data_IF_080122014548
#
_entry.id   IF_080122014548
#
_cell.length_a   1.000
_cell.length_b   1.000
_cell.length_c   1.000
_cell.angle_alpha   90.00
_cell.angle_beta   90.00
_cell.angle_gamma   90.00
#
_symmetry.space_group_name_H-M   'P 1'
#
loop_
_entity.id
_entity.type
_entity.pdbx_description
1 polymer ?
#
# COMPACT_ATOMS: atom_id res chain seq x y z
N UNK A 1 -11.90 5.76 -9.85
CA UNK A 1 -11.48 5.26 -10.65
C UNK A 1 -12.50 3.90 -10.39
N UNK A 2 -12.29 3.10 -9.77
CA UNK A 2 -13.59 2.12 -9.36
C UNK A 2 -15.09 1.92 -9.95
N UNK A 3 -15.88 3.04 -9.50
CA UNK A 3 -16.87 3.50 -10.02
C UNK A 3 -17.54 3.79 -11.15
N UNK A 4 -16.29 4.66 -11.55
CA UNK A 4 -16.05 4.94 -13.57
C UNK A 4 -16.19 4.50 -14.13
N UNK A 5 -15.47 3.15 -13.55
CA UNK A 5 -15.21 1.63 -14.71
C UNK A 5 -17.13 1.00 -14.93
N UNK A 6 -18.06 0.62 -13.91
CA UNK A 6 -18.97 0.48 -13.72
C UNK A 6 -19.76 1.17 -15.10
N UNK A 7 -19.98 2.47 -14.91
CA UNK A 7 -20.60 3.62 -15.76
C UNK A 7 -20.25 3.14 -17.24
N UNK A 8 -18.79 3.06 -17.33
CA UNK A 8 -18.35 2.84 -18.57
C UNK A 8 -18.07 1.21 -19.08
N UNK A 9 -18.02 0.15 -18.12
CA UNK A 9 -17.70 -1.11 -18.03
C UNK A 9 -18.75 -1.64 -19.36
N UNK A 10 -18.91 -3.29 -18.84
CA UNK A 10 -19.51 -4.11 -20.29
C UNK A 10 -21.11 -3.82 -19.99
N UNK A 11 -20.94 -3.85 -18.56
CA UNK A 11 -22.35 -3.75 -17.90
C UNK A 11 -23.51 -2.35 -17.82
N UNK A 12 -22.93 -1.34 -18.21
CA UNK A 12 -23.13 0.15 -18.14
C UNK A 12 -24.19 0.29 -16.58
N UNK A 13 -23.70 -0.22 -15.11
CA UNK A 13 -24.29 -0.45 -14.31
C UNK A 13 -23.63 0.60 -13.46
N UNK A 14 -24.09 1.10 -12.00
CA UNK A 14 -23.73 1.89 -10.93
C UNK A 14 -22.82 1.28 -10.17
N UNK A 15 -22.34 -0.49 -10.35
CA UNK A 15 -21.58 -0.98 -9.53
C UNK A 15 -20.59 -0.99 -10.62
N UNK A 16 -19.22 -1.39 -10.37
CA UNK A 16 -18.43 -1.96 -10.91
C UNK A 16 -18.18 -3.73 -11.45
N UNK A 17 -17.87 -3.46 -12.45
CA UNK A 17 -18.26 -4.92 -13.58
C UNK A 17 -18.01 -5.98 -12.50
N UNK A 18 -16.61 -6.08 -11.58
CA UNK A 18 -16.64 -7.16 -11.03
C UNK A 18 -17.53 -7.48 -10.36
N UNK A 19 -18.30 -6.46 -9.62
CA UNK A 19 -19.17 -6.41 -8.66
C UNK A 19 -20.66 -7.31 -9.33
N UNK A 20 -20.66 -6.79 -10.29
CA UNK A 20 -21.85 -7.28 -11.16
C UNK A 20 -21.85 -8.56 -11.78
N UNK A 21 -20.41 -8.94 -11.91
CA UNK A 21 -20.01 -10.27 -12.48
C UNK A 21 -20.58 -11.78 -10.96
N UNK A 22 -19.83 -11.09 -9.67
CA UNK A 22 -20.02 -11.64 -8.46
C UNK A 22 -21.90 -11.79 -7.62
N UNK A 23 -22.70 -11.15 -8.63
CA UNK A 23 -23.95 -10.61 -8.52
C UNK A 23 -24.49 -9.67 -7.07
N UNK A 24 -23.57 -9.27 -6.67
CA UNK A 24 -23.64 -7.93 -5.96
C UNK A 24 -24.69 -7.17 -6.37
N UNK A 25 -25.45 -6.92 -5.68
CA UNK A 25 -26.91 -5.95 -5.60
C UNK A 25 -26.46 -4.16 -4.87
N UNK A 26 -25.72 -4.02 -4.03
CA UNK A 26 -25.58 -2.87 -3.44
C UNK A 26 -23.91 -2.87 -3.63
N UNK A 27 -23.18 -1.57 -3.12
CA UNK A 27 -22.19 -0.92 -3.20
C UNK A 27 -22.11 -1.17 -1.67
N UNK A 28 -20.68 -1.58 -1.54
CA UNK A 28 -20.53 -2.13 0.19
C UNK A 28 -19.97 -0.92 0.98
N UNK A 29 -20.46 -0.46 1.65
CA UNK A 29 -19.87 0.92 2.48
C UNK A 29 -18.43 1.28 2.59
N UNK A 30 -17.50 0.50 2.19
CA UNK A 30 -16.59 0.85 1.95
C UNK A 30 -15.49 1.42 1.20
N UNK A 31 -16.50 0.98 -0.02
CA UNK A 31 -16.38 1.63 -1.57
C UNK A 31 -17.39 3.02 -1.47
N UNK A 32 -18.25 3.51 -0.66
CA UNK A 32 -18.90 4.41 -0.88
C UNK A 32 -17.91 5.95 -0.62
N UNK A 33 -16.89 6.00 -0.17
CA UNK A 33 -15.84 6.96 -0.51
C UNK A 33 -14.91 7.25 -1.89
N UNK A 34 -14.95 6.33 -2.41
CA UNK A 34 -14.34 5.75 -3.97
C UNK A 34 -15.09 6.65 -4.89
N UNK A 35 -15.95 7.63 -4.76
CA UNK A 35 -16.87 8.53 -5.77
C UNK A 35 -15.73 9.49 -5.98
N UNK A 36 -15.24 9.95 -5.62
CA UNK A 36 -14.42 11.15 -5.60
C UNK A 36 -12.83 10.92 -5.12
N UNK A 37 -12.63 11.77 -6.65
CA UNK A 37 -11.01 11.60 -6.57
C UNK A 37 -10.17 11.97 -6.05
N UNK A 38 -10.43 12.81 -5.02
CA UNK A 38 -9.67 13.64 -3.39
C UNK A 38 -9.94 12.70 -2.88
N UNK A 39 -10.51 12.26 -2.02
CA UNK A 39 -11.26 10.94 -1.39
C UNK A 39 -10.50 9.91 -1.23
N UNK A 40 -10.33 9.77 -2.89
CA UNK A 40 -9.30 8.30 -3.04
C UNK A 40 -8.04 8.26 -2.88
N UNK A 41 -7.38 9.45 -3.10
CA UNK A 41 -6.30 10.09 -2.92
C UNK A 41 -6.03 10.01 -1.50
N UNK A 42 -6.76 10.38 -0.60
CA UNK A 42 -6.90 10.28 0.93
C UNK A 42 -6.80 8.79 1.44
N UNK A 43 -7.61 8.06 0.85
CA UNK A 43 -7.49 6.94 1.17
C UNK A 43 -6.35 5.99 1.12
N UNK A 44 -5.79 6.19 -0.27
CA UNK A 44 -4.54 5.39 -0.49
C UNK A 44 -3.37 5.99 0.62
N UNK A 45 -3.16 6.50 1.09
CA UNK A 45 -2.74 7.77 2.23
C UNK A 45 -2.84 7.10 3.65
N UNK A 46 -4.17 7.04 3.95
CA UNK A 46 -4.83 7.35 5.34
C UNK A 46 -4.93 5.22 5.49
N UNK A 47 -5.21 4.47 4.54
CA UNK A 47 -5.41 2.94 5.05
C UNK A 47 -4.28 2.42 5.67
N UNK A 48 -3.22 2.16 4.51
CA UNK A 48 -1.93 1.84 5.08
C UNK A 48 -1.44 2.48 6.02
N UNK A 49 -1.70 3.89 5.88
CA UNK A 49 -1.14 4.28 7.10
C UNK A 49 -1.92 3.74 8.54
N UNK A 50 -2.89 3.92 8.72
CA UNK A 50 -4.03 3.47 9.81
C UNK A 50 -3.10 1.76 10.32
N UNK A 51 -3.46 0.99 9.28
CA UNK A 51 -2.99 -0.53 9.03
C UNK A 51 -1.88 -0.59 10.02
N UNK A 52 -0.66 0.00 9.09
CA UNK A 52 0.65 0.16 9.78
C UNK A 52 0.64 0.43 11.15
N UNK A 53 0.02 1.96 11.69
CA UNK A 53 -0.24 2.38 13.11
C UNK A 53 -0.36 1.48 13.76
N UNK A 54 -1.76 0.49 13.60
CA UNK A 54 -2.35 0.13 14.59
C UNK A 54 -1.35 -1.34 14.91
N UNK A 55 -1.34 -2.40 13.58
CA UNK A 55 -0.10 -3.64 13.65
C UNK A 55 0.99 -2.86 14.65
N UNK A 56 1.98 -1.70 14.22
CA UNK A 56 3.02 -1.41 14.42
C UNK A 56 2.94 -0.82 15.93
N UNK A 57 2.11 -0.61 16.33
CA UNK A 57 2.21 0.05 17.90
C UNK A 57 1.87 -1.28 18.86
N UNK A 58 1.04 -2.12 18.56
CA UNK A 58 1.23 -3.30 19.54
C UNK A 58 2.68 -4.01 19.21
N UNK A 59 2.83 -4.51 18.18
CA UNK A 59 4.29 -5.15 17.63
C UNK A 59 5.23 -4.60 18.58
N UNK A 60 5.69 -3.19 18.10
CA UNK A 60 6.88 -2.80 19.09
C UNK A 60 6.18 -2.39 20.45
N UNK A 61 5.65 -2.37 20.80
CA UNK A 61 5.01 -2.09 22.60
C UNK A 61 5.35 -3.21 22.96
N UNK A 62 4.80 -4.68 22.42
CA UNK A 62 5.37 -5.90 22.66
C UNK A 62 6.46 -5.95 22.82
N UNK A 63 7.44 -5.48 22.63
CA UNK A 63 8.96 -5.58 22.42
C UNK A 63 9.13 -6.88 21.42
N UNK A 64 8.44 -7.36 20.82
CA UNK A 64 8.84 -8.43 19.93
C UNK A 64 9.90 -7.78 18.55
N UNK A 65 11.01 -9.05 18.88
CA UNK A 65 12.30 -8.29 17.93
C UNK A 65 12.82 -9.47 17.08
N UNK A 66 13.51 -9.19 15.81
CA UNK A 66 13.97 -10.21 14.88
C UNK A 66 13.40 -11.41 14.07
N UNK A 67 12.98 -12.54 13.95
CA UNK A 67 12.42 -13.38 13.77
C UNK A 67 11.01 -13.09 13.88
N UNK A 68 10.74 -13.38 15.20
CA UNK A 68 9.42 -13.30 15.57
C UNK A 68 8.57 -12.28 15.01
N UNK A 69 9.51 -10.96 14.07
CA UNK A 69 8.82 -9.95 14.31
C UNK A 69 8.22 -10.18 12.88
N UNK A 70 9.35 -10.71 12.01
CA UNK A 70 9.23 -11.13 10.44
C UNK A 70 8.08 -12.31 10.51
N UNK A 71 8.24 -13.36 11.18
CA UNK A 71 6.67 -14.44 11.50
C UNK A 71 5.54 -13.86 11.48
N UNK A 72 5.39 -12.76 12.32
CA UNK A 72 3.82 -12.29 12.71
C UNK A 72 3.43 -11.51 11.44
N UNK A 73 4.51 -10.75 10.96
CA UNK A 73 4.15 -10.07 9.58
C UNK A 73 3.94 -10.84 8.42
N UNK A 74 4.58 -11.48 8.40
CA UNK A 74 4.47 -12.77 7.06
C UNK A 74 2.59 -13.48 7.70
N UNK A 75 2.89 -13.45 8.43
CA UNK A 75 1.19 -14.90 8.87
C UNK A 75 0.04 -13.40 8.84
N UNK A 76 0.36 -12.23 9.00
CA UNK A 76 -0.45 -11.02 9.22
C UNK A 76 -1.09 -10.63 7.55
N UNK A 77 0.03 -10.50 6.34
CA UNK A 77 -0.12 -10.57 5.24
C UNK A 77 -0.60 -11.75 4.23
N UNK A 78 -0.83 -12.64 5.02
CA UNK A 78 -1.55 -14.08 4.49
C UNK A 78 -2.51 -13.96 4.90
N UNK A 79 -3.03 -13.75 6.08
CA UNK A 79 -4.36 -13.72 6.61
C UNK A 79 -5.18 -12.58 5.83
N UNK A 80 -4.52 -11.44 5.67
CA UNK A 80 -4.86 -10.66 4.50
C UNK A 80 -5.33 -11.15 2.86
N UNK A 81 -4.36 -11.53 2.61
CA UNK A 81 -4.51 -12.36 1.39
C UNK A 81 -5.75 -13.17 1.21
N UNK A 82 -6.02 -14.33 2.26
CA UNK A 82 -6.67 -15.12 2.10
C UNK A 82 -8.46 -14.59 2.61
N UNK A 83 -8.06 -13.45 3.52
CA UNK A 83 -9.17 -12.34 3.19
C UNK A 83 -9.93 -11.83 1.96
N UNK A 84 -8.94 -11.71 1.48
CA UNK A 84 -9.31 -10.78 0.11
C UNK A 84 -9.39 -11.40 -0.91
N UNK A 85 -9.22 -12.83 -0.87
CA UNK A 85 -9.48 -14.02 -1.78
C UNK A 85 -11.02 -14.15 -1.25
N UNK A 86 -11.45 -14.40 -0.53
CA UNK A 86 -12.76 -14.35 -0.47
C UNK A 86 -13.88 -13.87 -0.98
N UNK A 87 -15.00 -13.92 -1.70
CA UNK A 87 -16.31 -13.28 -2.80
C UNK A 87 -16.37 -12.22 -1.87
N UNK A 88 -16.70 -12.69 -0.79
CA UNK A 88 -17.79 -11.91 0.04
C UNK A 88 -17.16 -10.50 0.40
N UNK A 89 -15.92 -10.80 0.43
CA UNK A 89 -15.31 -9.23 0.98
C UNK A 89 -15.55 -7.95 -0.04
N UNK A 90 -16.08 -7.89 -1.27
CA UNK A 90 -16.02 -6.87 -2.55
C UNK A 90 -14.61 -6.37 -2.82
N UNK A 91 -13.42 -6.96 -2.89
CA UNK A 91 -12.31 -6.80 -3.25
C UNK A 91 -12.18 -7.96 -4.70
N UNK A 92 -13.19 -8.05 -5.41
CA UNK A 92 -13.22 -9.45 -6.58
C UNK A 92 -12.43 -10.32 -6.19
N UNK A 93 -12.35 -10.79 -5.11
CA UNK A 93 -11.64 -12.28 -4.72
C UNK A 93 -10.83 -12.94 -5.74
N UNK A 94 -10.96 -14.07 -5.98
CA UNK A 94 -10.07 -15.09 -6.84
C UNK A 94 -9.61 -13.84 -8.09
N UNK A 95 -10.73 -13.67 -8.85
CA UNK A 95 -10.29 -12.83 -9.96
C UNK A 95 -9.43 -11.34 -10.31
N UNK A 96 -9.44 -10.64 -8.85
CA UNK A 96 -8.65 -9.51 -8.44
C UNK A 96 -9.63 -8.41 -9.33
N UNK A 97 -8.55 -7.09 -9.49
CA UNK A 97 -9.96 -6.28 -9.61
C UNK A 97 -8.79 -6.20 -11.42
N UNK A 98 -9.49 -5.97 -12.53
CA UNK A 98 -9.28 -5.85 -14.20
C UNK A 98 -9.93 -4.45 -14.94
N UNK A 99 -9.22 -4.58 -15.85
CA UNK A 99 -10.39 -3.87 -16.88
C UNK A 99 -10.07 -2.42 -16.27
N UNK A 100 -9.13 -2.02 -16.13
CA UNK A 100 -9.07 -0.47 -15.90
C UNK A 100 -8.75 0.32 -17.22
N UNK A 101 -10.06 0.76 -17.30
CA UNK A 101 -10.63 1.57 -18.63
C UNK A 101 -10.02 2.94 -18.88
N UNK A 102 -10.25 4.09 -18.13
CA UNK A 102 -10.05 5.37 -17.80
C UNK A 102 -9.80 5.81 -16.41
N UNK A 103 -8.82 6.70 -16.58
CA UNK A 103 -9.04 7.82 -15.39
C UNK A 103 -8.72 9.11 -15.63
N UNK A 104 -9.74 9.71 -15.06
CA UNK A 104 -10.17 11.16 -14.91
C UNK A 104 -11.00 11.38 -16.69
N UNK A 105 -11.79 10.25 -16.75
CA UNK A 105 -12.11 10.16 -18.13
C UNK A 105 -10.94 10.17 -19.50
N UNK A 106 -10.06 10.35 -18.77
CA UNK A 106 -8.65 10.03 -20.33
C UNK A 106 -8.14 8.33 -20.30
N UNK A 107 -8.36 7.69 -21.63
CA UNK A 107 -8.48 6.37 -21.59
C UNK A 107 -7.13 6.02 -21.50
N UNK A 108 -6.93 4.82 -20.53
CA UNK A 108 -5.30 4.86 -20.21
C UNK A 108 -4.48 3.47 -21.00
N UNK A 109 -5.29 3.46 -22.26
CA UNK A 109 -4.72 2.50 -22.98
C UNK A 109 -3.94 3.74 -24.35
N UNK A 110 -3.92 4.89 -24.27
CA UNK A 110 -3.39 6.12 -24.70
C UNK A 110 -1.82 6.14 -24.53
N UNK A 111 -0.80 6.70 -25.76
CA UNK A 111 0.08 6.92 -25.22
C UNK A 111 0.89 8.20 -25.24
N UNK A 112 -0.38 8.95 -24.48
CA UNK A 112 0.11 10.42 -23.58
C UNK A 112 -0.17 9.68 -22.54
N UNK A 113 -1.54 8.96 -21.97
CA UNK A 113 -1.37 8.65 -20.32
C UNK A 113 -0.78 7.59 -20.08
N UNK A 114 0.18 7.02 -20.68
CA UNK A 114 0.98 5.60 -20.24
C UNK A 114 2.50 6.64 -20.36
N UNK A 115 2.50 7.94 -21.45
CA UNK A 115 3.80 8.92 -20.76
C UNK A 115 3.65 9.71 -19.51
N UNK A 116 2.41 10.14 -19.66
CA UNK A 116 1.96 10.57 -18.02
C UNK A 116 2.16 9.84 -16.69
N UNK A 117 2.13 8.60 -16.76
CA UNK A 117 2.12 7.69 -15.86
C UNK A 117 3.32 7.15 -15.45
N UNK A 118 4.25 7.41 -16.88
CA UNK A 118 6.01 6.81 -16.62
C UNK A 118 6.07 7.84 -15.94
N UNK A 119 6.25 9.09 -16.18
CA UNK A 119 6.93 10.55 -15.36
C UNK A 119 6.29 10.47 -14.11
N UNK A 120 5.26 10.68 -14.24
CA UNK A 120 4.58 10.23 -12.45
C UNK A 120 4.94 9.61 -11.79
N UNK A 121 5.41 8.50 -12.19
CA UNK A 121 6.28 7.66 -11.80
C UNK A 121 7.36 7.35 -11.02
N UNK A 122 8.44 8.25 -11.94
CA UNK A 122 9.60 7.97 -12.08
C UNK A 122 9.49 9.80 -11.26
N UNK A 123 8.86 10.74 -11.41
CA UNK A 123 9.06 11.71 -10.26
C UNK A 123 8.57 11.49 -8.59
N UNK A 124 7.69 10.84 -8.44
CA UNK A 124 7.43 9.85 -6.95
C UNK A 124 8.41 9.16 -6.04
N UNK A 125 9.11 8.16 -7.27
CA UNK A 125 10.55 7.36 -7.19
C UNK A 125 11.77 8.29 -6.79
N UNK A 126 11.93 9.96 -7.76
CA UNK A 126 12.85 10.63 -7.29
C UNK A 126 12.24 11.37 -6.20
N UNK A 127 11.51 11.43 -5.69
CA UNK A 127 10.59 12.07 -4.43
C UNK A 127 10.57 11.54 -3.40
N UNK A 128 10.60 10.04 -3.76
CA UNK A 128 10.64 9.67 -2.15
C UNK A 128 11.96 9.16 -1.78
N UNK A 129 13.11 8.82 -3.23
CA UNK A 129 14.31 9.10 -2.75
C UNK A 129 14.72 9.95 -2.01
N UNK A 130 14.67 11.37 -2.13
CA UNK A 130 15.01 12.24 -1.79
C UNK A 130 14.56 12.66 -0.31
N UNK A 131 13.45 12.15 -0.39
CA UNK A 131 12.56 12.38 0.94
C UNK A 131 13.52 11.51 2.22
N UNK A 132 13.51 10.12 1.27
CA UNK A 132 14.21 9.28 2.24
C UNK A 132 15.69 10.17 2.40
N UNK A 133 16.51 10.71 1.81
CA UNK A 133 18.25 11.40 1.87
C UNK A 133 17.54 12.77 3.37
N UNK A 134 16.69 13.29 2.54
CA UNK A 134 16.79 13.93 4.05
C UNK A 134 15.69 13.44 5.20
N UNK A 135 15.32 12.50 5.12
CA UNK A 135 14.96 11.97 6.60
C UNK A 135 16.15 11.21 7.35
N UNK A 136 17.20 10.51 6.48
CA UNK A 136 18.48 9.99 7.17
C UNK A 136 19.07 11.18 7.76
N UNK A 137 19.27 12.28 6.68
CA UNK A 137 20.34 13.57 7.47
C UNK A 137 19.65 14.16 8.65
N UNK A 138 18.36 14.22 8.78
CA UNK A 138 17.43 14.69 9.88
C UNK A 138 18.55 14.23 11.07
N UNK A 139 17.49 15.21 12.33
CA UNK A 139 17.68 14.93 14.10
C UNK A 139 17.50 13.56 14.21
N UNK A 140 16.13 13.06 13.38
CA UNK A 140 15.24 12.03 13.72
C UNK A 140 15.89 10.77 12.76
N UNK A 141 16.94 10.99 11.64
CA UNK A 141 17.64 10.05 11.65
C UNK A 141 18.45 9.41 12.04
N UNK A 142 19.35 10.52 12.56
CA UNK A 142 20.47 10.20 13.62
C UNK A 142 19.77 9.78 14.90
N UNK A 143 18.62 9.77 15.07
CA UNK A 143 18.10 8.55 16.25
C UNK A 143 17.92 7.31 16.17
N UNK A 144 17.27 7.18 15.04
CA UNK A 144 16.55 6.06 13.90
C UNK A 144 18.09 5.30 14.40
N UNK A 145 19.54 6.07 13.63
CA UNK A 145 20.48 5.14 13.63
C UNK A 145 21.19 4.26 14.76
N UNK A 146 20.99 5.35 15.88
CA UNK A 146 21.65 5.03 17.03
C UNK A 146 20.86 3.97 17.90
N UNK A 147 19.15 3.98 17.21
CA UNK A 147 17.78 3.15 17.98
C UNK A 147 18.43 1.71 17.26
N UNK A 148 18.73 1.50 15.97
CA UNK A 148 19.45 0.24 14.95
C UNK A 148 20.64 -0.36 15.75
N UNK A 149 21.14 0.29 15.85
CA UNK A 149 22.81 -0.40 16.80
C UNK A 149 23.04 0.05 18.06
N UNK A 150 22.65 0.71 18.26
CA UNK A 150 22.10 -0.05 19.85
C UNK A 150 20.87 0.79 20.68
N UNK A 151 19.55 -0.23 20.87
CA UNK A 151 18.66 0.35 20.90
C UNK A 151 18.73 0.45 22.64
N UNK A 152 19.19 -0.15 23.59
CA UNK A 152 19.66 0.00 24.90
C UNK A 152 20.39 1.09 25.06
N UNK A 153 21.12 1.27 25.07
CA UNK A 153 21.94 2.85 24.96
C UNK A 153 21.37 4.20 25.00
N UNK A 154 20.44 4.20 23.97
CA UNK A 154 19.10 5.19 23.63
C UNK A 154 17.97 5.22 24.70
N UNK A 155 17.99 4.04 25.16
CA UNK A 155 16.85 3.86 26.08
C UNK A 155 17.72 4.62 27.07
N UNK A 156 18.78 4.13 27.93
CA UNK A 156 19.31 4.51 28.99
C UNK A 156 19.81 6.02 28.91
N UNK A 157 20.09 6.58 27.41
CA UNK A 157 20.03 8.21 27.54
C UNK A 157 18.66 8.92 27.31
N UNK A 158 17.57 8.04 28.08
CA UNK A 158 15.93 8.59 28.03
C UNK A 158 15.34 8.93 26.77
N UNK A 159 15.65 8.53 25.81
CA UNK A 159 14.73 8.47 24.46
C UNK A 159 14.24 7.24 24.16
N UNK A 160 12.78 6.89 24.31
CA UNK A 160 11.58 6.01 23.78
C UNK A 160 12.11 5.76 22.29
N UNK A 161 12.26 4.58 22.38
CA UNK A 161 12.56 4.09 21.06
C UNK A 161 11.29 3.62 19.93
N UNK A 162 9.92 3.66 20.75
CA UNK A 162 8.73 3.40 20.22
C UNK A 162 7.90 4.18 19.05
N UNK A 163 7.99 5.83 19.33
CA UNK A 163 7.77 6.51 18.37
C UNK A 163 8.33 6.76 17.06
N UNK A 164 9.35 6.75 17.39
CA UNK A 164 10.65 6.28 16.26
C UNK A 164 10.52 5.71 15.50
N UNK A 165 10.34 4.57 15.98
CA UNK A 165 9.62 2.99 14.93
C UNK A 165 9.00 2.64 14.10
N UNK A 166 7.66 3.83 15.29
CA UNK A 166 6.49 3.23 14.83
C UNK A 166 6.41 4.81 13.63
N UNK A 167 6.72 5.86 13.62
CA UNK A 167 6.81 6.66 12.68
C UNK A 167 7.74 6.43 11.51
N UNK A 168 8.69 5.64 11.63
CA UNK A 168 9.33 5.22 9.79
C UNK A 168 8.79 4.29 9.29
N UNK A 169 8.13 3.10 10.30
CA UNK A 169 7.21 2.10 9.84
C UNK A 169 5.59 2.93 9.44
N UNK A 170 5.11 3.38 9.89
CA UNK A 170 3.78 4.10 8.92
C UNK A 170 4.71 4.86 7.71
N UNK A 171 5.77 6.31 7.83
CA UNK A 171 6.07 6.69 6.42
C UNK A 171 6.32 5.30 5.28
N UNK A 172 7.05 4.19 5.36
CA UNK A 172 7.19 3.37 4.99
C UNK A 172 6.03 2.73 4.11
N UNK A 173 4.79 2.40 5.15
CA UNK A 173 3.74 1.65 4.52
C UNK A 173 2.63 2.86 3.62
N UNK A 174 2.92 3.87 4.07
CA UNK A 174 2.23 5.37 3.56
C UNK A 174 2.86 5.50 1.70
N UNK A 175 4.48 5.31 1.86
CA UNK A 175 5.14 5.38 0.94
C UNK A 175 4.67 3.91 -0.21
N UNK A 176 4.37 2.75 0.39
CA UNK A 176 4.39 1.70 -0.27
C UNK A 176 2.58 1.52 -1.02
N UNK A 177 1.77 2.16 0.09
CA UNK A 177 1.05 2.72 -0.72
C UNK A 177 0.51 3.30 -1.94
N UNK A 178 1.75 4.72 -2.01
CA UNK A 178 1.63 5.92 -3.36
C UNK A 178 1.76 4.66 -4.21
N UNK A 179 3.05 4.11 -3.98
CA UNK A 179 3.67 3.10 -5.10
C UNK A 179 2.62 1.96 -5.79
N UNK A 180 1.60 1.36 -5.21
CA UNK A 180 0.75 0.67 -5.09
C UNK A 180 -0.52 1.48 -5.98
N UNK A 181 -0.83 2.58 -5.60
CA UNK A 181 -1.96 3.63 -6.11
C UNK A 181 -1.31 3.97 -7.89
N UNK A 182 -0.32 3.76 -8.24
CA UNK A 182 0.63 4.27 -9.37
C UNK A 182 0.97 2.87 -10.03
N UNK A 183 1.27 1.81 -9.51
CA UNK A 183 1.39 0.06 -10.56
C UNK A 183 0.17 -0.09 -10.79
N UNK A 184 -0.88 0.10 -10.13
CA UNK A 184 -2.28 -1.10 -10.47
C UNK A 184 -2.72 -0.09 -11.91
N UNK A 185 -2.67 0.95 -12.07
CA UNK A 185 -2.88 1.44 -14.01
C UNK A 185 -1.99 1.27 -14.51
N UNK A 186 -0.63 0.99 -14.45
CA UNK A 186 0.09 0.71 -15.39
C UNK A 186 0.29 -0.55 -15.72
N UNK A 187 0.10 -1.63 -14.89
CA UNK A 187 -0.09 -3.35 -15.12
C UNK A 187 -1.81 -3.47 -15.29
N UNK A 188 -2.72 -2.81 -14.85
CA UNK A 188 -3.90 -3.55 -15.29
C UNK A 188 -4.55 -4.56 -14.83
N UNK A 189 -4.25 -4.95 -14.34
CA UNK A 189 -4.68 -6.50 -12.84
C UNK A 189 -4.38 -6.06 -11.91
N UNK A 190 -5.07 -6.04 -10.41
CA UNK A 190 -4.05 -6.52 -8.90
C UNK A 190 -5.18 -7.39 -8.98
N UNK A 191 -4.36 -8.32 -8.22
CA UNK A 191 -5.47 -9.48 -7.48
C UNK A 191 -4.45 -9.78 -5.96
N UNK A 192 -4.96 -10.68 -5.03
CA UNK A 192 -4.94 -11.04 -4.00
C UNK A 192 -3.37 -11.96 -3.89
N UNK A 193 -2.76 -12.74 -4.85
CA UNK A 193 -1.60 -12.97 -4.60
C UNK A 193 -0.76 -12.36 -4.60
N UNK A 194 -0.50 -11.02 -5.17
CA UNK A 194 0.22 -10.05 -5.22
C UNK A 194 1.04 -9.88 -3.75
N UNK A 195 0.10 -10.06 -2.56
CA UNK A 195 0.40 -10.26 -1.21
C UNK A 195 1.02 -11.26 -0.93
N UNK A 196 1.55 -12.25 -1.52
CA UNK A 196 2.08 -13.70 -1.60
C UNK A 196 3.53 -13.49 -0.74
N UNK A 197 3.69 -14.21 0.04
CA UNK A 197 5.35 -14.54 0.85
C UNK A 197 6.19 -13.93 0.00
N UNK A 198 6.25 -15.13 -1.12
CA UNK A 198 7.11 -14.85 -1.97
C UNK A 198 7.42 -14.00 -3.05
N UNK A 199 6.75 -12.90 -2.88
CA UNK A 199 6.53 -11.62 -3.65
C UNK A 199 7.68 -10.82 -2.65
N UNK A 200 6.67 -10.88 -1.00
CA UNK A 200 7.60 -10.09 -0.21
C UNK A 200 9.14 -10.21 0.05
N UNK A 201 9.18 -11.71 0.03
CA UNK A 201 10.96 -11.85 0.15
C UNK A 201 11.48 -11.63 -1.29
N UNK A 202 11.12 -11.88 -2.39
CA UNK A 202 11.78 -11.42 -3.89
C UNK A 202 12.00 -9.76 -3.44
N UNK A 203 11.55 -8.65 -3.12
CA UNK A 203 11.36 -7.20 -2.96
C UNK A 203 12.64 -7.09 -1.92
N UNK A 204 12.44 -8.08 -0.46
CA UNK A 204 13.14 -7.72 0.41
C UNK A 204 14.61 -8.23 -0.29
N UNK A 205 15.46 -9.33 -0.82
CA UNK A 205 16.21 -9.75 -1.87
C UNK A 205 16.44 -8.70 -2.15
N UNK A 206 15.54 -8.51 -3.28
CA UNK A 206 16.22 -6.86 -4.36
C UNK A 206 16.74 -5.50 -3.65
N UNK A 207 15.98 -5.50 -2.48
CA UNK A 207 16.30 -4.19 -1.53
C UNK A 207 17.75 -4.33 -0.84
N UNK A 208 18.08 -6.20 -0.15
CA UNK A 208 19.35 -5.98 0.27
C UNK A 208 20.08 -6.23 -0.59
N UNK A 209 20.22 -6.59 -1.87
CA UNK A 209 21.26 -6.45 -3.46
C UNK A 209 21.66 -5.23 -4.20
N UNK A 210 20.38 -4.34 -3.83
CA UNK A 210 20.51 -3.08 -4.36
C UNK A 210 21.25 -2.44 -3.42
N UNK A 211 21.40 -1.84 -2.11
CA UNK A 211 21.84 -1.53 -0.96
C UNK A 211 23.35 -1.93 -0.82
#
# INVERSE_FOLDING_TARGET
LMRQIGRDGNYKSDLPDFMVFLDWKELPWHWALSDSFAATLILVLAVPGVIAFVFGYFAFRSRIKGVYFSIITQAMTFAAMLLFFRNETGFGGNNGFTDFKRILGMPIATQEMRMTLFVLTGLTLLGCFLFGRWLIASKFGRVLQAIRDAESRVMFSGYNPLPYKLTIWVISAVMCGIAGALYVPQVGIINPSEMSAANSIEIAIWAAVGG
#
